data_IF_041896423895
#
_entry.id   IF_041896423895
#
_cell.length_a   1.000
_cell.length_b   1.000
_cell.length_c   1.000
_cell.angle_alpha   90.00
_cell.angle_beta   90.00
_cell.angle_gamma   90.00
#
_symmetry.space_group_name_H-M   'P 1'
#
loop_
_entity.id
_entity.type
_entity.pdbx_description
1 polymer ?
#
# COMPACT_ATOMS: atom_id res chain seq x y z
N UNK A 1 -42.33 20.36 -5.91
CA UNK A 1 -41.17 19.61 -6.37
C UNK A 1 -39.84 20.49 -7.17
N UNK A 2 -38.82 21.02 -6.00
CA UNK A 2 -37.97 21.69 -6.90
C UNK A 2 -36.50 21.45 -5.63
N UNK A 3 -36.35 20.64 -4.66
CA UNK A 3 -35.52 20.92 -3.72
C UNK A 3 -34.45 19.52 -4.24
N UNK A 4 -34.82 18.83 -4.61
CA UNK A 4 -33.74 17.70 -5.05
C UNK A 4 -32.73 17.86 -5.68
N UNK A 5 -32.06 18.63 -7.18
CA UNK A 5 -31.56 19.01 -8.02
C UNK A 5 -30.28 19.85 -7.31
N UNK A 6 -30.26 20.54 -6.08
CA UNK A 6 -29.37 21.34 -5.45
C UNK A 6 -28.20 20.50 -4.41
N UNK A 7 -28.62 19.20 -4.23
CA UNK A 7 -27.99 18.81 -3.08
C UNK A 7 -27.12 17.49 -3.65
N UNK A 8 -27.92 17.08 -4.87
CA UNK A 8 -26.56 16.48 -6.13
C UNK A 8 -25.55 17.48 -6.32
N UNK A 9 -24.58 17.73 -4.82
CA UNK A 9 -23.87 19.12 -4.64
C UNK A 9 -22.35 18.38 -4.99
N UNK A 10 -21.67 18.01 -5.93
CA UNK A 10 -20.63 17.68 -6.85
C UNK A 10 -20.32 16.50 -5.66
N UNK A 11 -20.71 15.19 -5.29
CA UNK A 11 -20.54 14.08 -4.53
C UNK A 11 -19.04 13.81 -5.12
N UNK A 12 -19.19 13.59 -6.45
CA UNK A 12 -18.02 13.17 -6.49
C UNK A 12 -16.70 13.46 -7.06
N UNK A 13 -16.72 14.71 -7.32
CA UNK A 13 -15.42 16.10 -6.47
C UNK A 13 -15.09 15.79 -5.33
N UNK A 14 -15.64 15.75 -4.12
CA UNK A 14 -15.71 15.39 -2.99
C UNK A 14 -14.62 14.24 -2.74
N UNK A 15 -15.40 13.09 -3.53
CA UNK A 15 -14.81 11.58 -3.31
C UNK A 15 -13.65 11.33 -3.76
N UNK A 16 -13.25 12.42 -5.03
CA UNK A 16 -12.08 12.59 -5.76
C UNK A 16 -10.98 12.96 -4.99
N UNK A 17 -11.25 14.28 -4.16
CA UNK A 17 -10.53 14.70 -3.23
C UNK A 17 -10.07 13.74 -2.16
N UNK A 18 -11.04 13.41 -1.58
CA UNK A 18 -11.00 12.19 -0.29
C UNK A 18 -10.16 11.43 -0.65
N UNK A 19 -10.32 10.75 -1.97
CA UNK A 19 -9.22 9.87 -2.29
C UNK A 19 -8.08 9.81 -2.35
N UNK A 20 -7.62 11.09 -3.03
CA UNK A 20 -6.02 11.30 -2.60
C UNK A 20 -5.81 11.88 -1.41
N UNK A 21 -6.15 12.37 -0.43
CA UNK A 21 -6.05 12.43 1.18
C UNK A 21 -5.66 11.22 1.58
N UNK A 22 -6.38 10.33 1.61
CA UNK A 22 -6.60 8.58 2.28
C UNK A 22 -5.76 8.68 1.36
N UNK A 23 -5.22 8.49 -0.09
CA UNK A 23 -4.19 7.98 -0.51
C UNK A 23 -2.68 8.66 0.02
N UNK A 24 -2.19 9.68 -0.13
CA UNK A 24 -0.71 10.29 0.56
C UNK A 24 -0.71 9.55 2.08
N UNK A 25 -2.07 9.50 2.81
CA UNK A 25 -1.61 9.67 4.15
C UNK A 25 -1.18 7.97 4.00
N UNK A 26 -1.94 7.03 3.46
CA UNK A 26 -1.75 5.71 3.30
C UNK A 26 -0.65 5.49 2.56
N UNK A 27 0.11 5.98 1.80
CA UNK A 27 1.38 5.83 1.36
C UNK A 27 2.49 6.41 1.87
N UNK A 28 2.74 7.38 2.76
CA UNK A 28 3.26 8.26 3.70
C UNK A 28 3.63 7.09 5.22
N UNK A 29 2.40 6.63 5.31
CA UNK A 29 2.48 6.04 6.61
C UNK A 29 3.16 4.60 6.17
N UNK A 30 3.04 3.92 5.42
CA UNK A 30 3.07 2.68 5.30
C UNK A 30 2.46 1.45 5.90
N UNK A 31 3.06 0.38 5.44
CA UNK A 31 3.01 -0.40 6.58
C UNK A 31 0.97 -1.10 6.60
N UNK A 32 0.65 -0.92 8.07
CA UNK A 32 -0.83 -0.85 8.28
C UNK A 32 -1.63 -0.39 7.64
N UNK A 33 -1.00 1.01 7.23
CA UNK A 33 -2.42 2.14 6.10
C UNK A 33 -1.84 1.82 5.19
N UNK A 34 -1.40 1.08 4.42
CA UNK A 34 -1.00 0.65 3.40
C UNK A 34 -1.70 -0.72 3.23
N UNK A 35 -2.17 -1.76 3.94
CA UNK A 35 -2.62 -2.63 4.01
C UNK A 35 -4.15 -2.79 3.97
N UNK A 36 -4.29 -1.35 4.94
CA UNK A 36 -5.99 -0.62 5.16
C UNK A 36 -6.53 -0.24 4.03
N UNK A 37 -5.42 0.75 3.08
CA UNK A 37 -5.66 0.94 2.03
C UNK A 37 -6.19 0.12 0.76
N UNK A 38 -5.48 -1.32 0.93
CA UNK A 38 -5.34 -2.51 -0.15
C UNK A 38 -6.53 -3.22 0.18
N UNK A 39 -7.40 -3.20 1.75
CA UNK A 39 -8.77 -3.76 1.87
C UNK A 39 -9.85 -2.46 1.34
N UNK A 40 -9.35 -1.04 1.84
CA UNK A 40 -10.66 -0.37 0.89
C UNK A 40 -10.76 -0.43 -0.31
N UNK A 41 -9.50 -0.60 -1.14
CA UNK A 41 -9.04 -0.41 -2.69
C UNK A 41 -10.09 -1.71 -3.55
N UNK A 42 -10.92 -2.54 -2.82
CA UNK A 42 -11.53 -3.74 -3.52
C UNK A 42 -12.73 -3.00 -3.95
N UNK A 43 -12.99 -3.19 -5.19
CA UNK A 43 -14.55 -3.16 -5.81
C UNK A 43 -15.38 -3.46 -4.61
N UNK A 44 -16.33 -2.51 -4.55
CA UNK A 44 -17.78 -2.52 -3.83
C UNK A 44 -17.67 -1.80 -2.44
N UNK A 45 -16.68 -1.59 -1.76
CA UNK A 45 -16.33 -1.24 -0.55
C UNK A 45 -16.38 0.24 -0.36
N UNK A 46 -16.02 0.91 -1.10
CA UNK A 46 -15.40 2.30 -0.96
C UNK A 46 -15.78 2.74 -2.87
N UNK A 47 -16.37 3.98 -2.80
CA UNK A 47 -16.75 5.26 -4.05
C UNK A 47 -15.43 4.78 -4.86
N UNK A 48 -15.99 5.27 -5.92
CA UNK A 48 -15.34 4.24 -7.79
C UNK A 48 -13.88 5.34 -7.41
N UNK A 49 -14.01 6.60 -7.17
CA UNK A 49 -12.98 7.23 -6.92
C UNK A 49 -11.68 6.74 -5.75
N UNK A 50 -12.15 5.97 -4.98
CA UNK A 50 -10.96 5.59 -3.87
C UNK A 50 -10.94 4.76 -4.32
N UNK A 51 -11.55 3.84 -4.90
CA UNK A 51 -11.33 2.62 -5.28
C UNK A 51 -10.04 2.62 -6.51
N UNK A 52 -10.49 3.26 -7.59
CA UNK A 52 -9.28 3.89 -8.61
C UNK A 52 -8.20 4.36 -8.20
N UNK A 53 -7.88 5.29 -7.12
CA UNK A 53 -6.91 5.88 -7.14
C UNK A 53 -5.89 4.59 -5.43
N UNK A 54 -6.90 3.65 -4.46
CA UNK A 54 -6.12 3.26 -4.14
C UNK A 54 -5.89 1.82 -4.07
N UNK A 55 -6.07 1.13 -5.46
CA UNK A 55 -5.48 0.14 -6.42
C UNK A 55 -4.14 0.45 -6.69
N UNK A 56 -3.66 1.57 -6.81
CA UNK A 56 -2.43 2.41 -7.31
C UNK A 56 -1.58 1.73 -5.89
N UNK A 57 -1.86 1.30 -4.79
CA UNK A 57 -1.06 1.52 -3.87
C UNK A 57 -0.59 -0.26 -3.38
N UNK A 58 -1.34 -1.13 -4.66
CA UNK A 58 -0.74 -2.31 -4.36
C UNK A 58 0.59 -2.86 -4.82
N UNK A 59 0.97 -2.33 -5.47
CA UNK A 59 2.57 -2.23 -6.26
C UNK A 59 3.40 -1.42 -5.73
N UNK A 60 2.77 -0.42 -4.93
CA UNK A 60 3.89 0.48 -4.35
C UNK A 60 4.65 0.00 -2.85
N UNK A 61 5.55 -0.81 -3.30
CA UNK A 61 6.51 -1.40 -1.71
C UNK A 61 7.83 -0.63 -1.98
N UNK A 62 8.34 -0.17 -1.08
CA UNK A 62 9.75 0.53 -0.89
C UNK A 62 10.72 -0.61 -0.95
N UNK A 63 11.63 -0.58 -1.76
CA UNK A 63 12.55 -1.18 -1.29
C UNK A 63 13.37 -1.53 -0.01
N UNK A 64 13.17 -2.01 0.71
CA UNK A 64 14.11 -2.24 2.24
C UNK A 64 15.55 -2.46 1.33
N UNK A 65 16.79 -1.87 2.30
CA UNK A 65 18.23 -1.51 1.40
C UNK A 65 18.75 -3.12 2.20
N UNK A 66 19.35 -3.58 1.61
CA UNK A 66 19.88 -4.89 1.29
C UNK A 66 21.06 -5.32 2.73
N UNK A 67 21.18 -4.65 3.12
CA UNK A 67 21.88 -4.48 5.07
C UNK A 67 20.76 -4.79 5.85
N UNK A 68 19.74 -4.04 5.99
CA UNK A 68 18.56 -3.81 6.59
C UNK A 68 18.10 -5.23 6.92
N UNK A 69 17.65 -6.04 5.54
CA UNK A 69 17.28 -7.72 5.34
C UNK A 69 18.40 -8.36 5.92
N UNK A 70 19.76 -8.25 5.74
CA UNK A 70 20.76 -9.16 5.94
C UNK A 70 20.37 -9.38 7.23
N UNK A 71 20.48 -7.56 7.81
CA UNK A 71 20.52 -8.01 9.51
C UNK A 71 19.52 -8.56 10.43
N UNK A 72 18.69 -8.82 9.48
CA UNK A 72 17.46 -8.99 10.43
C UNK A 72 17.62 -10.37 10.11
N UNK A 73 17.96 -11.34 8.76
CA UNK A 73 18.11 -12.80 8.44
C UNK A 73 19.00 -13.46 9.31
N UNK A 74 20.25 -12.83 9.46
CA UNK A 74 21.53 -13.48 10.35
C UNK A 74 21.19 -13.49 11.83
N UNK A 75 20.52 -12.05 12.37
CA UNK A 75 19.77 -12.16 13.73
C UNK A 75 19.36 -13.17 14.17
N UNK A 76 17.74 -13.15 13.36
CA UNK A 76 16.78 -14.33 13.45
C UNK A 76 17.29 -16.06 12.75
N UNK A 77 18.34 -15.87 12.01
CA UNK A 77 18.58 -17.63 12.06
C UNK A 77 19.98 -17.87 13.01
N UNK A 78 20.75 -16.26 13.40
CA UNK A 78 22.18 -16.71 14.16
C UNK A 78 23.07 -17.27 13.15
N UNK A 79 23.19 -16.86 11.77
CA UNK A 79 24.12 -17.63 11.16
C UNK A 79 24.53 -16.49 9.84
N UNK A 80 25.43 -16.52 9.25
CA UNK A 80 25.47 -15.82 7.84
C UNK A 80 24.36 -15.99 6.64
N UNK A 81 23.84 -15.07 5.72
CA UNK A 81 23.18 -15.79 4.95
C UNK A 81 24.19 -16.73 3.83
N UNK A 82 25.31 -16.52 3.55
CA UNK A 82 26.17 -17.18 2.76
C UNK A 82 26.16 -18.92 3.31
N UNK A 83 26.10 -19.22 4.86
CA UNK A 83 26.64 -20.21 5.44
C UNK A 83 24.80 -21.26 5.52
N UNK A 84 23.58 -20.11 4.81
CA UNK A 84 22.70 -21.19 4.90
C UNK A 84 21.93 -21.44 3.46
N UNK A 85 22.40 -20.46 2.07
CA UNK A 85 21.55 -20.33 1.04
C UNK A 85 22.56 -20.46 0.22
N UNK A 86 22.43 -21.10 -0.59
CA UNK A 86 23.39 -21.76 -1.66
C UNK A 86 23.32 -20.45 -2.40
N UNK A 87 22.40 -19.80 -2.32
CA UNK A 87 21.89 -18.38 -3.69
C UNK A 87 20.95 -17.61 -3.02
N UNK A 88 21.64 -16.14 -3.15
CA UNK A 88 20.71 -15.31 -2.79
C UNK A 88 20.75 -13.77 -3.10
N UNK A 89 19.67 -13.86 -4.09
CA UNK A 89 19.14 -12.73 -4.75
C UNK A 89 19.22 -11.52 -4.22
N UNK A 90 19.90 -10.27 -4.60
CA UNK A 90 19.58 -8.82 -3.49
C UNK A 90 18.72 -7.85 -4.03
N UNK A 91 17.94 -8.57 -4.84
CA UNK A 91 16.99 -7.46 -5.75
C UNK A 91 15.78 -8.17 -5.35
N UNK A 92 14.67 -7.50 -4.78
CA UNK A 92 13.36 -8.03 -4.30
C UNK A 92 12.89 -8.21 -5.70
N UNK A 93 11.74 -9.54 -5.76
CA UNK A 93 11.11 -9.30 -7.17
C UNK A 93 9.92 -9.11 -6.83
N UNK A 94 9.65 -8.78 -5.84
CA UNK A 94 8.00 -8.34 -5.17
C UNK A 94 7.87 -7.40 -3.72
N UNK A 95 6.35 -7.35 -3.50
CA UNK A 95 6.56 -6.70 -2.03
C UNK A 95 5.20 -7.71 -1.39
N UNK A 96 5.41 -8.28 -0.33
CA UNK A 96 4.00 -7.98 0.14
C UNK A 96 3.37 -7.09 1.54
N UNK A 97 2.87 -6.52 1.80
CA UNK A 97 1.90 -5.48 2.36
C UNK A 97 2.85 -5.38 3.32
N UNK A 98 3.26 -5.82 4.51
CA UNK A 98 4.32 -5.59 5.59
C UNK A 98 6.13 -6.00 4.96
N UNK A 99 6.63 -6.36 4.05
CA UNK A 99 7.70 -7.02 3.62
C UNK A 99 7.89 -7.02 2.47
N UNK A 100 9.11 -7.52 2.01
CA UNK A 100 9.02 -7.23 0.15
C UNK A 100 9.91 -9.02 -0.16
#
# INVERSE_FOLDING_TARGET
MRKSKRQCRDWEGQHELAAEKIYTMCFDLGGFFLKVAQIIGKPDLAPAAWVRRLVTLYDRALVTPFDVVKLVLETEFGRSIKDIFERFDVESLGSASIAQ
#
